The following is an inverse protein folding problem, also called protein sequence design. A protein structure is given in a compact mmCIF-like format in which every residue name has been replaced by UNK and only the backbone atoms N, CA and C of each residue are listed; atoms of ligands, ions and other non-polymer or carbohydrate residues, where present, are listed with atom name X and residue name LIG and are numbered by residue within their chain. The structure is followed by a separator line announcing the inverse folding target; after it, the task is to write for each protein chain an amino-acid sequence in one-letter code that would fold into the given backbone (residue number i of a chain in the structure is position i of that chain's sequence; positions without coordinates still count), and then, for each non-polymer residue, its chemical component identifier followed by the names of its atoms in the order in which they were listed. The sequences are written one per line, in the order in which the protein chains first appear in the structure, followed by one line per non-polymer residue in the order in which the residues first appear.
data_IF_019088696850
#
_entry.id   IF_019088696850
#
_cell.length_a   1.000
_cell.length_b   1.000
_cell.length_c   1.000
_cell.angle_alpha   90.00
_cell.angle_beta   90.00
_cell.angle_gamma   90.00
#
_symmetry.space_group_name_H-M   'P 1'
#
loop_
_entity.id
_entity.type
_entity.pdbx_description
1 polymer ?
2 polymer ?
3 non-polymer ?
4 non-polymer ?
5 non-polymer ?
6 water ?
#
# COMPACT_ATOMS: atom_id res chain seq x y z
N UNK A 16 20.24 20.85 7.20
CA UNK A 16 19.95 21.33 8.58
C UNK A 16 18.45 21.14 8.94
N UNK A 17 17.50 21.47 8.06
CA UNK A 17 16.09 21.43 8.43
C UNK A 17 15.43 20.09 8.08
N UNK A 18 14.76 19.50 9.06
CA UNK A 18 14.23 18.15 8.87
C UNK A 18 13.28 18.13 7.67
N UNK A 19 13.25 17.03 6.91
CA UNK A 19 12.47 16.97 5.68
C UNK A 19 11.02 16.53 5.90
N UNK A 20 10.33 17.20 6.82
CA UNK A 20 8.93 16.84 7.09
C UNK A 20 8.03 17.18 5.91
N UNK A 21 8.37 18.23 5.16
CA UNK A 21 7.65 18.52 3.93
C UNK A 21 7.54 17.33 3.00
N UNK A 22 8.63 16.59 2.84
CA UNK A 22 8.62 15.43 1.95
C UNK A 22 7.62 14.39 2.43
N UNK A 23 7.38 14.30 3.74
CA UNK A 23 6.44 13.30 4.25
C UNK A 23 5.01 13.73 3.98
N UNK A 24 4.64 14.93 4.43
CA UNK A 24 3.24 15.34 4.38
C UNK A 24 2.80 15.67 2.97
N UNK A 25 3.70 16.25 2.17
CA UNK A 25 3.40 16.77 0.84
C UNK A 25 3.54 15.73 -0.26
N UNK A 26 4.01 14.54 0.06
CA UNK A 26 4.32 13.56 -0.98
C UNK A 26 3.10 13.33 -1.86
N UNK A 27 3.35 13.21 -3.16
CA UNK A 27 2.25 13.01 -4.10
C UNK A 27 1.66 11.62 -3.91
N UNK A 28 2.52 10.60 -3.69
CA UNK A 28 2.08 9.23 -3.48
C UNK A 28 2.13 8.87 -2.00
N UNK A 29 1.14 8.09 -1.57
CA UNK A 29 1.13 7.50 -0.23
C UNK A 29 1.00 6.00 -0.37
N UNK A 30 1.52 5.30 0.64
CA UNK A 30 1.50 3.86 0.65
C UNK A 30 0.13 3.29 0.99
N UNK A 31 -0.12 2.07 0.52
CA UNK A 31 -1.15 1.24 1.13
C UNK A 31 -0.79 0.90 2.57
N UNK A 32 -1.84 0.78 3.39
CA UNK A 32 -1.62 0.64 4.82
C UNK A 32 -0.88 -0.66 5.13
N UNK A 33 -1.12 -1.71 4.33
CA UNK A 33 -0.48 -3.01 4.61
C UNK A 33 1.00 -2.96 4.27
N UNK A 34 1.36 -2.10 3.32
CA UNK A 34 2.72 -1.86 2.87
C UNK A 34 3.18 -0.48 3.29
N UNK A 35 2.88 -0.14 4.54
CA UNK A 35 3.07 1.23 5.00
C UNK A 35 4.54 1.62 4.90
N UNK A 36 4.77 2.91 4.72
CA UNK A 36 6.12 3.44 4.59
C UNK A 36 6.58 4.06 5.90
N UNK A 37 7.90 4.08 6.08
CA UNK A 37 8.56 4.68 7.22
C UNK A 37 9.73 5.51 6.71
N UNK A 38 9.85 6.73 7.21
CA UNK A 38 10.96 7.63 6.92
C UNK A 38 11.70 7.87 8.22
N UNK A 39 12.97 7.56 8.26
CA UNK A 39 13.79 7.95 9.40
C UNK A 39 14.17 9.44 9.28
N UNK A 40 13.96 10.20 10.35
CA UNK A 40 14.41 11.59 10.44
C UNK A 40 15.50 11.69 11.50
N UNK A 41 16.66 12.22 11.12
CA UNK A 41 17.78 12.32 12.02
C UNK A 41 18.71 13.45 11.56
N UNK A 42 19.54 13.89 12.49
CA UNK A 42 20.59 14.89 12.24
C UNK A 42 20.03 16.12 11.53
N UNK A 43 19.07 16.77 12.18
CA UNK A 43 18.37 17.92 11.59
C UNK A 43 17.55 18.63 12.65
N UNK A 44 17.21 19.88 12.37
CA UNK A 44 16.32 20.65 13.24
C UNK A 44 14.91 20.60 12.66
N UNK A 45 13.94 20.42 13.53
CA UNK A 45 12.54 20.27 13.14
C UNK A 45 11.70 21.33 13.82
N UNK A 46 10.98 22.12 13.02
CA UNK A 46 10.04 23.11 13.55
C UNK A 46 8.63 22.53 13.47
N UNK A 47 8.23 21.86 14.54
CA UNK A 47 6.93 21.22 14.57
C UNK A 47 5.77 22.22 14.71
N UNK A 48 6.05 23.45 15.12
CA UNK A 48 4.97 24.44 15.22
C UNK A 48 4.28 24.65 13.88
N UNK A 49 4.95 24.35 12.77
CA UNK A 49 4.33 24.47 11.44
C UNK A 49 3.18 23.48 11.30
N UNK A 50 3.36 22.28 11.84
CA UNK A 50 2.29 21.30 11.82
C UNK A 50 1.15 21.71 12.72
N UNK A 51 1.41 21.80 14.03
CA UNK A 51 0.32 21.94 14.98
C UNK A 51 -0.45 23.25 14.80
N UNK A 52 0.16 24.28 14.22
CA UNK A 52 -0.55 25.52 13.91
C UNK A 52 -1.28 25.45 12.57
N UNK A 53 -1.43 24.27 11.99
CA UNK A 53 -2.13 24.06 10.71
C UNK A 53 -3.52 23.50 10.96
N UNK A 54 -4.54 24.13 10.38
CA UNK A 54 -5.94 23.73 10.55
C UNK A 54 -6.41 22.76 9.48
N UNK A 55 -5.50 22.16 8.74
CA UNK A 55 -5.85 21.29 7.63
C UNK A 55 -5.89 19.82 8.02
N UNK A 56 -5.84 19.49 9.31
CA UNK A 56 -5.82 18.10 9.77
C UNK A 56 -7.14 17.78 10.45
N UNK A 57 -7.70 16.60 10.14
CA UNK A 57 -8.91 16.21 10.85
C UNK A 57 -8.57 15.52 12.17
N UNK A 58 -7.43 14.82 12.23
CA UNK A 58 -6.97 14.20 13.48
C UNK A 58 -5.58 14.73 13.80
N UNK A 59 -5.35 15.09 15.07
CA UNK A 59 -4.01 15.47 15.52
C UNK A 59 -3.92 15.15 17.01
N UNK A 60 -3.45 13.95 17.32
CA UNK A 60 -3.46 13.45 18.69
C UNK A 60 -2.05 13.00 19.05
N UNK A 61 -1.56 13.46 20.19
CA UNK A 61 -0.24 13.07 20.66
C UNK A 61 -0.38 12.29 21.97
N UNK A 62 0.60 11.39 22.16
CA UNK A 62 0.68 10.48 23.30
C UNK A 62 2.08 10.60 23.90
N UNK A 63 2.15 10.97 25.16
CA UNK A 63 3.42 11.06 25.86
C UNK A 63 4.21 12.32 25.61
N UNK A 64 3.68 13.26 24.84
CA UNK A 64 4.35 14.52 24.55
C UNK A 64 3.27 15.55 24.28
N UNK A 65 3.56 16.81 24.61
CA UNK A 65 2.69 17.93 24.26
C UNK A 65 3.20 18.61 23.00
N UNK A 66 2.40 18.68 21.95
CA UNK A 66 2.93 19.17 20.67
C UNK A 66 3.52 20.56 20.74
N UNK A 67 2.95 21.44 21.57
CA UNK A 67 3.46 22.81 21.64
C UNK A 67 4.88 22.86 22.17
N UNK A 68 5.26 21.87 22.98
CA UNK A 68 6.58 21.81 23.57
C UNK A 68 7.61 21.11 22.69
N UNK A 69 7.21 20.64 21.50
CA UNK A 69 8.15 19.94 20.65
C UNK A 69 9.28 20.85 20.19
N UNK A 70 8.96 22.11 19.91
CA UNK A 70 9.96 23.05 19.40
C UNK A 70 11.07 23.32 20.40
N UNK A 71 10.96 22.82 21.62
CA UNK A 71 12.00 22.97 22.62
C UNK A 71 12.48 21.61 23.13
N UNK A 72 12.36 20.57 22.30
CA UNK A 72 12.75 19.21 22.68
C UNK A 72 13.72 18.60 21.69
N UNK A 73 14.48 17.60 22.16
CA UNK A 73 15.45 16.88 21.35
C UNK A 73 15.19 15.38 21.47
N UNK A 74 15.38 14.66 20.36
CA UNK A 74 15.21 13.22 20.37
C UNK A 74 16.32 12.55 19.60
N UNK A 75 16.60 11.32 19.98
CA UNK A 75 17.61 10.53 19.30
C UNK A 75 17.29 10.33 17.83
N UNK A 76 16.06 9.94 17.53
CA UNK A 76 15.56 9.84 16.18
C UNK A 76 14.07 10.16 16.16
N UNK A 77 13.59 10.54 14.98
CA UNK A 77 12.14 10.66 14.72
C UNK A 77 11.80 9.77 13.53
N UNK A 78 10.66 9.09 13.60
CA UNK A 78 10.20 8.23 12.52
C UNK A 78 8.85 8.74 12.05
N UNK A 79 8.65 8.72 10.73
CA UNK A 79 7.40 9.16 10.14
C UNK A 79 6.84 8.04 9.27
N UNK A 80 5.80 7.38 9.77
CA UNK A 80 5.09 6.37 9.00
C UNK A 80 3.88 7.03 8.31
N UNK A 81 3.59 6.60 7.08
CA UNK A 81 2.52 7.19 6.28
C UNK A 81 1.81 6.11 5.48
N UNK A 82 0.50 6.30 5.27
CA UNK A 82 -0.30 5.34 4.54
C UNK A 82 -1.73 5.90 4.42
N UNK A 83 -2.59 5.20 3.70
CA UNK A 83 -3.98 5.60 3.51
C UNK A 83 -4.87 4.50 4.05
N UNK A 84 -5.94 4.92 4.72
CA UNK A 84 -7.00 4.07 5.21
C UNK A 84 -8.33 4.81 5.00
N UNK A 85 -9.45 4.18 5.37
CA UNK A 85 -10.71 4.91 5.27
C UNK A 85 -10.96 5.69 6.55
N UNK A 86 -11.84 6.69 6.45
CA UNK A 86 -12.01 7.66 7.52
C UNK A 86 -12.39 7.00 8.82
N UNK A 87 -13.32 6.04 8.77
CA UNK A 87 -13.79 5.44 10.02
C UNK A 87 -12.82 4.42 10.61
N UNK A 88 -11.63 4.25 9.99
CA UNK A 88 -10.56 3.40 10.53
C UNK A 88 -9.50 4.21 11.23
N UNK A 89 -9.53 5.53 11.11
CA UNK A 89 -8.51 6.34 11.75
C UNK A 89 -8.51 6.09 13.24
N UNK A 90 -9.69 5.78 13.79
CA UNK A 90 -9.81 5.47 15.20
C UNK A 90 -8.87 4.34 15.60
N UNK A 91 -8.56 3.42 14.68
CA UNK A 91 -7.73 2.26 14.98
C UNK A 91 -6.26 2.61 15.08
N UNK A 92 -5.87 3.81 14.65
CA UNK A 92 -4.47 4.22 14.69
C UNK A 92 -4.29 4.91 16.03
N UNK A 93 -4.35 4.15 17.09
CA UNK A 93 -4.16 4.62 18.46
C UNK A 93 -3.73 3.43 19.27
N UNK A 94 -3.02 3.65 20.38
CA UNK A 94 -2.58 2.50 21.18
C UNK A 94 -3.76 1.72 21.75
N UNK A 95 -3.64 0.41 21.77
CA UNK A 95 -4.64 -0.42 22.42
C UNK A 95 -5.90 -0.60 21.63
N UNK A 96 -5.89 -0.30 20.32
CA UNK A 96 -7.07 -0.47 19.48
C UNK A 96 -7.08 -1.86 18.87
N UNK A 97 -8.27 -2.36 18.56
CA UNK A 97 -8.43 -3.57 17.75
C UNK A 97 -9.30 -3.27 16.52
N UNK A 98 -9.23 -4.18 15.53
CA UNK A 98 -9.88 -3.96 14.24
C UNK A 98 -9.02 -4.50 13.12
N UNK A 99 -9.52 -4.64 11.89
CA UNK A 99 -8.70 -5.17 10.83
C UNK A 99 -7.39 -4.40 10.66
N UNK A 100 -7.45 -3.07 10.78
CA UNK A 100 -6.26 -2.27 10.50
C UNK A 100 -5.25 -2.43 11.63
N UNK A 101 -5.70 -2.22 12.87
CA UNK A 101 -4.82 -2.32 14.02
C UNK A 101 -4.24 -3.73 14.19
N UNK A 102 -5.03 -4.76 13.91
CA UNK A 102 -4.63 -6.13 14.17
C UNK A 102 -3.74 -6.63 13.02
N UNK A 103 -4.10 -6.28 11.78
CA UNK A 103 -3.50 -6.94 10.63
C UNK A 103 -2.71 -6.01 9.70
N UNK A 104 -2.66 -4.71 9.95
CA UNK A 104 -1.99 -3.82 9.00
C UNK A 104 -0.99 -2.85 9.63
N UNK A 105 -1.41 -2.15 10.68
CA UNK A 105 -0.54 -1.18 11.33
C UNK A 105 -0.91 -1.07 12.78
N UNK A 106 0.03 -1.42 13.67
CA UNK A 106 -0.21 -1.52 15.11
C UNK A 106 0.70 -0.61 15.88
N UNK A 107 0.12 0.28 16.68
CA UNK A 107 0.93 1.07 17.59
C UNK A 107 1.16 0.31 18.89
N UNK A 108 2.27 0.54 19.58
CA UNK A 108 2.45 -0.09 20.89
C UNK A 108 1.63 0.60 21.97
N UNK A 109 1.42 -0.14 23.07
CA UNK A 109 0.66 0.39 24.20
C UNK A 109 1.30 1.64 24.80
N UNK A 110 2.65 1.67 24.84
CA UNK A 110 3.43 2.79 25.38
C UNK A 110 3.89 3.74 24.28
N UNK A 111 3.09 3.93 23.24
CA UNK A 111 3.45 4.81 22.15
C UNK A 111 3.81 6.21 22.62
N UNK A 112 4.93 6.71 22.11
CA UNK A 112 5.33 8.10 22.32
C UNK A 112 5.42 8.75 20.94
N UNK A 113 4.41 9.56 20.61
CA UNK A 113 4.38 10.21 19.31
C UNK A 113 3.01 10.83 19.03
N UNK A 114 2.78 11.13 17.75
CA UNK A 114 1.58 11.84 17.32
C UNK A 114 0.98 11.13 16.12
N UNK A 115 -0.35 11.12 16.07
CA UNK A 115 -1.08 10.58 14.93
C UNK A 115 -1.78 11.75 14.28
N UNK A 116 -1.57 11.93 12.99
CA UNK A 116 -2.09 13.03 12.23
C UNK A 116 -2.78 12.48 11.01
N UNK A 117 -3.96 13.02 10.68
CA UNK A 117 -4.64 12.55 9.49
C UNK A 117 -5.46 13.67 8.90
N UNK A 118 -5.83 13.47 7.63
CA UNK A 118 -6.68 14.41 6.92
C UNK A 118 -7.39 13.67 5.79
N UNK A 119 -8.60 14.15 5.47
CA UNK A 119 -9.35 13.64 4.34
C UNK A 119 -8.61 13.94 3.03
N UNK A 120 -8.42 12.91 2.22
CA UNK A 120 -7.69 13.02 0.98
C UNK A 120 -8.56 12.60 -0.18
N UNK A 121 -9.89 12.77 -0.03
CA UNK A 121 -10.81 12.44 -1.13
C UNK A 121 -10.41 13.10 -2.45
N UNK A 122 -9.93 14.34 -2.41
CA UNK A 122 -9.62 15.06 -3.65
C UNK A 122 -8.29 14.68 -4.29
N UNK A 123 -7.59 13.74 -3.75
CA UNK A 123 -6.40 13.17 -4.36
C UNK A 123 -6.55 11.69 -4.65
N UNK A 124 -7.14 10.98 -3.68
CA UNK A 124 -7.12 9.53 -3.66
C UNK A 124 -8.41 8.86 -4.13
N UNK A 125 -9.48 9.63 -4.35
CA UNK A 125 -10.71 9.09 -4.91
C UNK A 125 -10.67 9.20 -6.43
N UNK A 126 -11.31 8.24 -7.10
CA UNK A 126 -11.41 8.28 -8.55
C UNK A 126 -12.84 7.92 -8.93
N UNK A 127 -13.34 8.55 -9.99
CA UNK A 127 -14.64 8.18 -10.53
C UNK A 127 -14.55 6.77 -11.09
N UNK A 128 -15.54 5.95 -10.75
CA UNK A 128 -15.44 4.54 -11.03
C UNK A 128 -14.60 3.77 -10.02
N UNK A 129 -13.97 4.46 -9.07
CA UNK A 129 -13.30 3.78 -7.99
C UNK A 129 -11.79 3.69 -8.13
N UNK A 130 -11.07 4.05 -7.08
CA UNK A 130 -9.63 3.90 -7.03
C UNK A 130 -9.32 2.58 -6.35
N UNK A 131 -8.72 1.63 -7.08
CA UNK A 131 -8.44 0.32 -6.50
C UNK A 131 -6.98 0.15 -6.14
N UNK A 132 -6.19 1.22 -6.18
CA UNK A 132 -4.75 1.13 -5.98
C UNK A 132 -4.36 1.15 -4.50
N UNK A 133 -5.31 1.33 -3.57
CA UNK A 133 -5.03 1.22 -2.13
C UNK A 133 -5.58 -0.07 -1.54
N UNK A 134 -4.73 -0.79 -0.82
CA UNK A 134 -5.00 -2.15 -0.39
C UNK A 134 -4.92 -2.25 1.11
N UNK A 135 -5.64 -3.21 1.65
CA UNK A 135 -5.43 -3.61 3.04
C UNK A 135 -5.45 -5.12 3.15
N UNK A 136 -4.89 -5.61 4.26
CA UNK A 136 -4.89 -7.02 4.59
C UNK A 136 -6.12 -7.38 5.41
N UNK A 137 -6.83 -8.40 4.94
CA UNK A 137 -8.09 -8.78 5.55
C UNK A 137 -7.96 -9.92 6.54
N UNK A 138 -6.94 -10.77 6.41
CA UNK A 138 -6.78 -11.94 7.25
C UNK A 138 -5.33 -12.07 7.69
N UNK A 139 -5.11 -12.72 8.82
CA UNK A 139 -3.75 -13.00 9.25
C UNK A 139 -3.80 -14.02 10.37
N UNK A 140 -2.78 -14.88 10.42
CA UNK A 140 -2.81 -15.95 11.41
C UNK A 140 -2.74 -15.41 12.83
N UNK A 141 -2.11 -14.26 13.00
CA UNK A 141 -1.99 -13.65 14.32
C UNK A 141 -1.88 -12.15 14.13
N UNK A 142 -2.08 -11.43 15.23
CA UNK A 142 -2.01 -9.97 15.19
C UNK A 142 -0.57 -9.53 15.01
N UNK A 143 -0.41 -8.40 14.32
CA UNK A 143 0.89 -7.76 14.21
C UNK A 143 1.40 -7.31 15.57
N UNK A 144 2.71 -7.45 15.79
CA UNK A 144 3.34 -6.75 16.91
C UNK A 144 3.46 -5.26 16.55
N UNK A 145 3.64 -4.39 17.56
CA UNK A 145 3.80 -2.97 17.28
C UNK A 145 4.90 -2.68 16.25
N UNK A 146 4.54 -1.91 15.23
CA UNK A 146 5.40 -1.48 14.13
C UNK A 146 5.89 -2.65 13.28
N UNK A 147 5.21 -3.78 13.33
CA UNK A 147 5.51 -4.87 12.41
C UNK A 147 4.83 -4.57 11.08
N UNK A 148 5.41 -5.05 9.99
CA UNK A 148 4.84 -4.87 8.67
C UNK A 148 4.79 -6.23 8.01
N UNK A 149 3.75 -6.48 7.24
CA UNK A 149 3.57 -7.78 6.58
C UNK A 149 3.12 -7.48 5.16
N UNK A 150 3.99 -7.78 4.18
CA UNK A 150 3.69 -7.59 2.77
C UNK A 150 3.51 -8.92 2.06
N UNK A 151 3.25 -9.99 2.78
CA UNK A 151 3.13 -11.28 2.12
C UNK A 151 1.81 -11.39 1.36
N UNK A 152 1.80 -12.33 0.40
CA UNK A 152 0.60 -12.58 -0.41
C UNK A 152 0.25 -14.07 -0.46
N UNK A 153 0.41 -14.80 0.67
CA UNK A 153 0.05 -16.21 0.72
C UNK A 153 -1.46 -16.37 0.86
N UNK A 154 -1.99 -17.44 0.27
CA UNK A 154 -3.40 -17.75 0.44
C UNK A 154 -3.66 -18.07 1.90
N UNK A 155 -4.72 -17.48 2.46
CA UNK A 155 -5.02 -17.63 3.87
C UNK A 155 -5.93 -18.83 4.08
N UNK A 156 -5.47 -19.77 4.91
CA UNK A 156 -6.19 -20.99 5.25
C UNK A 156 -7.16 -20.67 6.38
N UNK A 157 -8.41 -20.43 6.04
CA UNK A 157 -9.38 -20.06 7.04
C UNK A 157 -10.12 -21.25 7.65
N UNK A 158 -10.03 -22.43 7.05
CA UNK A 158 -10.58 -23.62 7.64
C UNK A 158 -9.49 -24.65 7.92
N UNK A 159 -9.89 -25.89 8.07
CA UNK A 159 -8.96 -26.92 8.46
C UNK A 159 -8.20 -27.51 7.29
N UNK A 160 -8.70 -27.35 6.10
CA UNK A 160 -8.10 -28.02 4.96
C UNK A 160 -6.97 -27.17 4.40
N UNK A 161 -5.79 -27.73 4.15
CA UNK A 161 -4.73 -26.91 3.54
C UNK A 161 -5.14 -26.43 2.16
N UNK A 162 -4.64 -25.25 1.80
CA UNK A 162 -5.02 -24.60 0.55
C UNK A 162 -4.11 -24.96 -0.60
N UNK A 163 -2.87 -25.35 -0.30
CA UNK A 163 -1.87 -25.65 -1.32
C UNK A 163 -1.78 -24.53 -2.35
N UNK A 164 -1.76 -23.28 -1.85
CA UNK A 164 -1.61 -22.13 -2.72
C UNK A 164 -2.71 -21.90 -3.73
N UNK A 165 -3.87 -22.54 -3.55
CA UNK A 165 -5.02 -22.38 -4.44
C UNK A 165 -6.16 -21.71 -3.69
N UNK A 166 -6.76 -20.71 -4.33
CA UNK A 166 -7.94 -20.07 -3.77
C UNK A 166 -9.19 -20.94 -3.92
N UNK A 167 -10.15 -20.67 -3.05
CA UNK A 167 -11.37 -21.44 -3.00
C UNK A 167 -12.05 -21.21 -1.66
N UNK A 168 -13.04 -22.03 -1.39
CA UNK A 168 -13.74 -21.91 -0.12
C UNK A 168 -12.77 -22.08 1.04
N UNK A 169 -12.83 -21.13 1.99
CA UNK A 169 -11.95 -21.06 3.15
C UNK A 169 -10.45 -21.04 2.77
N UNK A 170 -10.14 -20.57 1.56
CA UNK A 170 -8.77 -20.40 1.06
C UNK A 170 -8.72 -19.06 0.31
N UNK A 171 -8.31 -18.00 1.01
CA UNK A 171 -8.59 -16.64 0.58
C UNK A 171 -7.33 -15.82 0.31
N UNK A 172 -7.32 -15.13 -0.81
CA UNK A 172 -6.31 -14.12 -1.03
C UNK A 172 -6.40 -13.09 0.10
N UNK A 173 -5.29 -12.72 0.72
CA UNK A 173 -5.37 -11.91 1.95
C UNK A 173 -5.46 -10.40 1.79
N UNK A 174 -5.26 -9.86 0.59
CA UNK A 174 -5.36 -8.42 0.36
C UNK A 174 -6.68 -8.08 -0.35
N UNK A 175 -7.18 -6.91 -0.06
CA UNK A 175 -8.46 -6.44 -0.60
C UNK A 175 -8.31 -4.96 -0.94
N UNK A 176 -8.92 -4.55 -2.03
CA UNK A 176 -8.88 -3.16 -2.43
C UNK A 176 -9.93 -2.36 -1.66
N UNK A 177 -9.57 -1.13 -1.29
CA UNK A 177 -10.58 -0.22 -0.74
C UNK A 177 -11.60 0.21 -1.81
N UNK A 178 -11.16 0.45 -3.03
CA UNK A 178 -12.14 0.99 -3.99
C UNK A 178 -12.82 2.32 -3.62
N UNK A 179 -12.02 3.36 -3.41
CA UNK A 179 -12.51 4.65 -2.98
C UNK A 179 -13.21 5.38 -4.14
N UNK A 180 -14.51 5.66 -3.98
CA UNK A 180 -15.41 6.36 -4.91
C UNK A 180 -15.73 7.75 -4.37
N UNK A 181 -15.70 8.82 -5.19
CA UNK A 181 -15.98 10.15 -4.63
C UNK A 181 -17.39 10.29 -4.06
N UNK A 182 -18.35 9.46 -4.47
CA UNK A 182 -19.74 9.52 -4.03
C UNK A 182 -19.95 8.87 -2.67
N UNK A 183 -18.92 8.24 -2.12
CA UNK A 183 -18.96 7.66 -0.80
C UNK A 183 -19.02 8.73 0.27
N UNK A 184 -19.77 8.45 1.33
CA UNK A 184 -19.74 9.32 2.49
C UNK A 184 -18.37 9.36 3.15
N UNK A 185 -18.22 10.35 4.02
CA UNK A 185 -16.88 10.68 4.51
C UNK A 185 -16.26 9.54 5.35
N UNK A 186 -17.09 8.75 6.05
CA UNK A 186 -16.53 7.63 6.77
C UNK A 186 -15.85 6.61 5.87
N UNK A 187 -16.22 6.56 4.60
CA UNK A 187 -15.71 5.63 3.62
C UNK A 187 -14.71 6.27 2.70
N UNK A 188 -14.43 7.57 2.90
CA UNK A 188 -13.46 8.25 2.05
C UNK A 188 -12.04 7.96 2.51
N UNK A 189 -11.08 8.13 1.61
CA UNK A 189 -9.67 7.91 1.99
C UNK A 189 -9.14 9.04 2.86
N UNK A 190 -8.33 8.66 3.85
CA UNK A 190 -7.64 9.55 4.75
C UNK A 190 -6.14 9.27 4.65
N UNK A 191 -5.35 10.31 4.48
CA UNK A 191 -3.91 10.14 4.60
C UNK A 191 -3.50 10.32 6.06
N UNK A 192 -2.56 9.50 6.50
CA UNK A 192 -2.22 9.40 7.90
C UNK A 192 -0.72 9.52 8.01
N UNK A 193 -0.25 10.29 8.98
CA UNK A 193 1.18 10.36 9.29
C UNK A 193 1.33 10.12 10.78
N UNK A 194 2.13 9.11 11.12
CA UNK A 194 2.43 8.78 12.50
C UNK A 194 3.87 9.19 12.79
N UNK A 195 4.04 10.10 13.73
CA UNK A 195 5.36 10.51 14.16
C UNK A 195 5.74 9.77 15.44
N UNK A 196 6.85 9.03 15.39
CA UNK A 196 7.41 8.40 16.57
C UNK A 196 8.63 9.18 17.03
N UNK A 197 8.68 9.49 18.32
CA UNK A 197 9.78 10.24 18.91
C UNK A 197 10.57 9.27 19.79
N UNK A 198 11.81 9.00 19.39
CA UNK A 198 12.62 7.98 20.03
C UNK A 198 13.65 8.64 20.91
N UNK A 199 13.69 8.25 22.17
CA UNK A 199 14.63 8.82 23.12
C UNK A 199 15.45 7.70 23.73
N UNK A 200 16.72 7.65 23.36
CA UNK A 200 17.66 6.64 23.86
C UNK A 200 18.86 7.33 24.48
N UNK A 201 19.62 6.57 25.28
CA UNK A 201 20.82 7.10 25.91
C UNK A 201 21.92 7.22 24.85
N UNK A 202 21.78 8.27 24.06
CA UNK A 202 22.70 8.57 22.97
C UNK A 202 22.55 10.06 22.68
N UNK A 203 23.48 10.62 21.92
CA UNK A 203 23.33 12.03 21.56
C UNK A 203 22.03 12.21 20.80
N UNK A 204 21.29 13.26 21.16
CA UNK A 204 20.15 13.65 20.35
C UNK A 204 20.61 14.14 18.98
N UNK A 205 19.80 13.84 17.95
CA UNK A 205 20.11 14.30 16.60
C UNK A 205 18.95 15.05 15.93
N UNK A 206 17.79 15.13 16.57
CA UNK A 206 16.64 15.86 16.07
C UNK A 206 16.16 16.79 17.17
N UNK A 207 16.38 18.09 16.98
CA UNK A 207 16.05 19.12 17.96
C UNK A 207 15.17 20.17 17.31
N UNK A 208 14.46 20.91 18.16
CA UNK A 208 13.64 22.01 17.72
C UNK A 208 14.46 23.28 17.62
N UNK A 209 13.82 24.37 17.17
CA UNK A 209 14.55 25.63 16.94
C UNK A 209 15.15 26.26 18.19
N UNK A 210 15.02 25.59 19.33
CA UNK A 210 15.50 26.16 20.58
C UNK A 210 16.38 25.15 21.34
N UNK B 2 11.11 2.27 -10.84
CA UNK B 2 10.55 3.30 -11.73
C UNK B 2 9.25 2.75 -12.27
N UNK B 3 9.30 1.62 -12.97
CA UNK B 3 8.13 1.24 -13.75
C UNK B 3 8.11 -0.26 -14.02
N UNK B 4 7.00 -0.69 -14.59
CA UNK B 4 6.82 -2.07 -15.04
C UNK B 4 6.51 -2.02 -16.52
N UNK B 5 7.29 -2.76 -17.33
CA UNK B 5 7.07 -2.82 -18.76
C UNK B 5 6.33 -4.11 -19.07
N UNK B 6 5.10 -3.98 -19.55
CA UNK B 6 4.23 -5.10 -19.80
C UNK B 6 4.10 -5.30 -21.29
N UNK B 7 4.30 -6.53 -21.75
CA UNK B 7 4.14 -6.93 -23.14
C UNK B 7 3.36 -8.23 -23.21
N UNK B 8 2.59 -8.42 -24.29
CA UNK B 8 2.30 -7.51 -25.40
C UNK B 8 1.31 -6.42 -25.00
N UNK B 9 1.25 -5.33 -25.76
CA UNK B 9 0.32 -4.28 -25.38
C UNK B 9 -1.08 -4.59 -25.88
N UNK B 10 -1.21 -5.32 -26.97
CA UNK B 10 -2.49 -5.70 -27.52
C UNK B 10 -2.36 -7.13 -28.02
N UNK B 11 -3.49 -7.81 -28.17
CA UNK B 11 -3.46 -9.19 -28.63
C UNK B 11 -4.84 -9.60 -29.13
N UNK B 12 -4.84 -10.39 -30.21
CA UNK B 12 -6.05 -10.98 -30.76
C UNK B 12 -5.81 -12.47 -30.93
N UNK B 13 -6.78 -13.28 -30.50
CA UNK B 13 -6.68 -14.74 -30.47
C UNK B 13 -8.03 -15.34 -30.80
N UNK B 14 -8.02 -16.55 -31.34
CA UNK B 14 -9.24 -17.29 -31.56
C UNK B 14 -9.52 -18.17 -30.33
N UNK B 15 -10.76 -18.64 -30.24
CA UNK B 15 -11.13 -19.55 -29.16
C UNK B 15 -10.21 -20.77 -29.17
N UNK B 16 -9.76 -21.18 -27.98
CA UNK B 16 -8.92 -22.35 -27.81
C UNK B 16 -7.44 -22.05 -27.61
N UNK B 17 -6.97 -20.92 -28.13
CA UNK B 17 -5.57 -20.58 -28.02
C UNK B 17 -5.25 -20.15 -26.58
N UNK B 18 -4.05 -19.61 -26.39
CA UNK B 18 -3.58 -19.19 -25.08
C UNK B 18 -2.85 -17.86 -25.23
N UNK B 19 -2.75 -17.13 -24.12
CA UNK B 19 -2.08 -15.84 -24.08
C UNK B 19 -1.03 -15.84 -22.98
N UNK B 20 0.15 -15.32 -23.29
CA UNK B 20 1.21 -15.13 -22.32
C UNK B 20 1.51 -13.64 -22.20
N UNK B 21 1.53 -13.13 -20.97
CA UNK B 21 1.83 -11.73 -20.70
C UNK B 21 3.09 -11.67 -19.83
N UNK B 22 4.01 -10.77 -20.17
CA UNK B 22 5.26 -10.63 -19.41
C UNK B 22 5.39 -9.21 -18.87
N UNK B 23 5.82 -9.10 -17.63
CA UNK B 23 6.00 -7.80 -16.98
C UNK B 23 7.42 -7.73 -16.45
N UNK B 24 8.16 -6.71 -16.90
CA UNK B 24 9.57 -6.53 -16.60
C UNK B 24 9.69 -5.30 -15.70
N UNK B 25 10.27 -5.48 -14.52
CA UNK B 25 10.47 -4.34 -13.61
C UNK B 25 11.70 -3.56 -14.04
N UNK B 26 11.49 -2.27 -14.29
CA UNK B 26 12.36 -1.39 -15.07
C UNK B 26 12.83 -0.23 -14.21
N UNK B 27 14.07 0.20 -14.42
CA UNK B 27 14.61 1.31 -13.68
C UNK B 27 14.60 1.12 -12.17
N UNK B 28 14.69 -0.12 -11.70
CA UNK B 28 14.72 -0.42 -10.27
C UNK B 28 16.09 -0.98 -9.91
N UNK B 29 16.76 -0.32 -8.96
CA UNK B 29 17.95 -0.85 -8.32
C UNK B 29 17.63 -1.55 -7.00
N UNK B 30 16.36 -1.67 -6.69
CA UNK B 30 15.85 -2.17 -5.44
C UNK B 30 15.05 -3.42 -5.71
N UNK B 31 14.76 -4.18 -4.64
CA UNK B 31 13.96 -5.38 -4.85
C UNK B 31 12.48 -5.03 -5.03
N UNK B 32 11.72 -6.02 -5.49
CA UNK B 32 10.30 -5.87 -5.76
C UNK B 32 9.61 -7.21 -5.54
N UNK B 33 8.28 -7.22 -5.55
CA UNK B 33 7.51 -8.45 -5.43
C UNK B 33 6.24 -8.37 -6.26
N UNK B 34 5.77 -9.51 -6.74
CA UNK B 34 4.51 -9.54 -7.46
C UNK B 34 3.38 -9.33 -6.46
N UNK B 35 2.40 -8.50 -6.79
CA UNK B 35 1.23 -8.37 -5.93
C UNK B 35 0.08 -9.22 -6.46
N UNK B 36 -0.39 -8.93 -7.66
CA UNK B 36 -1.41 -9.74 -8.30
C UNK B 36 -1.57 -9.26 -9.72
N UNK B 37 -2.36 -10.03 -10.48
CA UNK B 37 -2.81 -9.64 -11.80
C UNK B 37 -4.31 -9.34 -11.74
N UNK B 38 -4.78 -8.50 -12.66
CA UNK B 38 -6.20 -8.15 -12.67
C UNK B 38 -6.66 -7.79 -14.07
N UNK B 39 -7.97 -7.76 -14.25
CA UNK B 39 -8.54 -7.43 -15.54
C UNK B 39 -9.60 -6.34 -15.35
N UNK B 40 -9.81 -5.60 -16.42
CA UNK B 40 -10.90 -4.63 -16.51
C UNK B 40 -11.69 -5.04 -17.74
N UNK B 41 -12.94 -5.31 -17.54
CA UNK B 41 -13.80 -5.73 -18.64
C UNK B 41 -14.26 -4.50 -19.41
N UNK B 42 -14.48 -4.63 -20.71
CA UNK B 42 -14.94 -3.46 -21.49
C UNK B 42 -16.21 -2.87 -20.89
N UNK B 43 -16.24 -1.54 -20.81
CA UNK B 43 -17.42 -0.83 -20.33
C UNK B 43 -17.59 -0.85 -18.82
N UNK B 44 -16.58 -1.33 -18.08
CA UNK B 44 -16.62 -1.36 -16.62
C UNK B 44 -15.32 -0.81 -16.08
N UNK B 45 -15.41 -0.10 -14.98
CA UNK B 45 -14.24 0.37 -14.25
C UNK B 45 -13.76 -0.62 -13.20
N UNK B 46 -14.49 -1.71 -12.99
CA UNK B 46 -14.13 -2.64 -11.93
C UNK B 46 -12.83 -3.37 -12.25
N UNK B 47 -12.01 -3.57 -11.24
CA UNK B 47 -10.81 -4.38 -11.38
C UNK B 47 -11.06 -5.75 -10.77
N UNK B 48 -11.00 -6.77 -11.59
CA UNK B 48 -11.29 -8.14 -11.17
C UNK B 48 -9.93 -8.82 -11.00
N UNK B 49 -9.54 -9.06 -9.77
CA UNK B 49 -8.30 -9.78 -9.55
C UNK B 49 -8.42 -11.16 -10.16
N UNK B 50 -7.33 -11.64 -10.72
CA UNK B 50 -7.28 -12.95 -11.34
C UNK B 50 -6.75 -13.97 -10.34
N UNK B 51 -7.58 -14.95 -9.98
CA UNK B 51 -7.11 -16.01 -9.09
C UNK B 51 -6.31 -17.01 -9.92
N UNK B 52 -5.14 -17.37 -9.42
CA UNK B 52 -4.21 -18.21 -10.16
C UNK B 52 -4.56 -19.67 -9.85
N UNK B 53 -5.12 -20.33 -10.85
CA UNK B 53 -5.45 -21.74 -10.71
C UNK B 53 -5.99 -22.19 -12.07
N UNK B 54 -5.94 -23.49 -12.28
CA UNK B 54 -6.46 -24.08 -13.50
C UNK B 54 -5.84 -23.50 -14.76
N UNK B 55 -6.65 -22.80 -15.55
CA UNK B 55 -6.18 -22.29 -16.83
C UNK B 55 -5.42 -20.98 -16.70
N UNK B 56 -5.25 -20.46 -15.49
CA UNK B 56 -4.39 -19.30 -15.23
C UNK B 56 -3.12 -19.79 -14.54
N UNK B 57 -2.01 -19.79 -15.27
CA UNK B 57 -0.70 -20.16 -14.74
C UNK B 57 0.17 -18.91 -14.63
N UNK B 58 0.86 -18.74 -13.52
CA UNK B 58 1.79 -17.62 -13.38
C UNK B 58 3.19 -18.14 -13.09
N UNK B 59 4.17 -17.26 -13.33
CA UNK B 59 5.56 -17.55 -13.00
C UNK B 59 6.27 -16.26 -12.60
N UNK B 60 7.37 -16.42 -11.88
CA UNK B 60 8.20 -15.30 -11.45
C UNK B 60 9.66 -15.68 -11.67
N UNK B 61 10.42 -14.72 -12.19
CA UNK B 61 11.82 -14.86 -12.57
C UNK B 61 12.60 -13.67 -12.00
N UNK B 62 13.08 -13.79 -10.76
CA UNK B 62 13.81 -12.67 -10.17
C UNK B 62 15.10 -12.39 -10.93
N UNK B 63 15.67 -13.39 -11.58
CA UNK B 63 16.91 -13.15 -12.31
C UNK B 63 16.76 -12.17 -13.46
N UNK B 64 15.63 -12.24 -14.15
CA UNK B 64 15.33 -11.34 -15.26
C UNK B 64 14.48 -10.14 -14.83
N UNK B 65 14.22 -10.01 -13.52
CA UNK B 65 13.38 -8.94 -13.00
C UNK B 65 12.00 -8.94 -13.66
N UNK B 66 11.43 -10.13 -13.85
CA UNK B 66 10.17 -10.26 -14.58
C UNK B 66 9.23 -11.24 -13.87
N UNK B 67 7.93 -11.08 -14.18
CA UNK B 67 6.88 -12.00 -13.80
C UNK B 67 5.84 -12.07 -14.92
N UNK B 68 5.18 -13.22 -15.00
CA UNK B 68 4.34 -13.49 -16.17
C UNK B 68 3.06 -14.19 -15.77
N UNK B 69 2.11 -14.18 -16.71
CA UNK B 69 0.82 -14.83 -16.54
C UNK B 69 0.51 -15.57 -17.83
N UNK B 70 -0.03 -16.78 -17.74
CA UNK B 70 -0.45 -17.50 -18.94
C UNK B 70 -1.89 -17.94 -18.80
N UNK B 71 -2.68 -17.73 -19.86
CA UNK B 71 -4.10 -18.05 -19.88
C UNK B 71 -4.33 -19.07 -20.99
N UNK B 72 -4.89 -20.22 -20.64
CA UNK B 72 -5.16 -21.29 -21.57
C UNK B 72 -6.65 -21.35 -21.88
N UNK B 73 -6.96 -22.03 -22.98
CA UNK B 73 -8.35 -22.28 -23.38
C UNK B 73 -9.13 -20.97 -23.45
N UNK B 74 -8.65 -20.06 -24.30
CA UNK B 74 -9.25 -18.74 -24.39
C UNK B 74 -10.67 -18.81 -24.94
N UNK B 75 -11.57 -18.05 -24.32
CA UNK B 75 -12.95 -17.92 -24.75
C UNK B 75 -13.24 -16.44 -24.99
N UNK B 76 -14.34 -16.20 -25.70
CA UNK B 76 -14.72 -14.85 -26.08
C UNK B 76 -14.86 -13.94 -24.87
N UNK B 77 -15.39 -14.47 -23.76
CA UNK B 77 -15.59 -13.67 -22.56
C UNK B 77 -14.28 -13.28 -21.89
N UNK B 78 -13.15 -13.86 -22.30
CA UNK B 78 -11.86 -13.43 -21.81
C UNK B 78 -11.40 -12.10 -22.41
N UNK B 79 -12.13 -11.57 -23.40
CA UNK B 79 -11.80 -10.27 -23.96
C UNK B 79 -11.86 -9.21 -22.87
N UNK B 80 -10.72 -8.59 -22.63
CA UNK B 80 -10.56 -7.62 -21.56
C UNK B 80 -9.15 -7.07 -21.65
N UNK B 81 -8.86 -6.12 -20.79
CA UNK B 81 -7.50 -5.63 -20.61
C UNK B 81 -6.96 -6.19 -19.31
N UNK B 82 -5.79 -6.80 -19.39
CA UNK B 82 -5.13 -7.49 -18.27
C UNK B 82 -3.95 -6.65 -17.79
N UNK B 83 -3.83 -6.54 -16.47
CA UNK B 83 -2.76 -5.80 -15.85
C UNK B 83 -1.98 -6.62 -14.83
N UNK B 84 -0.69 -6.30 -14.71
CA UNK B 84 0.17 -6.80 -13.65
C UNK B 84 0.46 -5.70 -12.64
N UNK B 85 0.39 -6.04 -11.35
CA UNK B 85 0.72 -5.12 -10.27
C UNK B 85 1.89 -5.67 -9.45
N UNK B 86 2.85 -4.79 -9.17
CA UNK B 86 4.01 -5.15 -8.38
C UNK B 86 4.17 -4.12 -7.28
N UNK B 87 4.84 -4.55 -6.22
CA UNK B 87 5.20 -3.67 -5.10
C UNK B 87 6.69 -3.47 -5.19
N UNK B 88 7.12 -2.24 -5.42
CA UNK B 88 8.53 -1.97 -5.73
C UNK B 88 9.13 -1.05 -4.68
N UNK B 89 10.30 -1.42 -4.17
CA UNK B 89 11.08 -0.51 -3.33
C UNK B 89 11.78 0.57 -4.15
N UNK B 90 11.90 1.76 -3.55
CA UNK B 90 12.38 2.95 -4.24
C UNK B 90 13.10 3.86 -3.26
N UNK B 91 13.65 4.95 -3.77
CA UNK B 91 14.39 5.89 -2.94
C UNK B 91 15.86 5.53 -2.87
N UNK B 92 16.62 6.47 -2.28
CA UNK B 92 18.08 6.35 -2.25
C UNK B 92 18.52 5.00 -1.71
N UNK B 93 18.06 4.67 -0.51
CA UNK B 93 18.43 3.43 0.17
C UNK B 93 17.39 2.34 -0.01
N UNK B 94 16.54 2.45 -1.01
CA UNK B 94 15.52 1.43 -1.23
C UNK B 94 14.60 1.28 -0.03
N UNK B 95 14.34 2.38 0.68
CA UNK B 95 13.59 2.32 1.94
C UNK B 95 12.11 2.63 1.79
N UNK B 96 11.62 2.96 0.61
CA UNK B 96 10.20 3.28 0.46
C UNK B 96 9.60 2.24 -0.47
N UNK B 97 8.29 2.03 -0.43
CA UNK B 97 7.71 1.14 -1.44
C UNK B 97 6.36 1.68 -1.92
N UNK B 98 6.09 1.40 -3.19
CA UNK B 98 4.82 1.76 -3.80
C UNK B 98 4.44 0.68 -4.77
N UNK B 99 3.15 0.61 -5.07
CA UNK B 99 2.67 -0.28 -6.11
C UNK B 99 2.76 0.39 -7.48
N UNK B 100 3.10 -0.42 -8.49
CA UNK B 100 3.20 0.01 -9.87
C UNK B 100 2.50 -0.99 -10.75
N UNK B 101 1.77 -0.51 -11.73
CA UNK B 101 1.06 -1.39 -12.67
C UNK B 101 1.73 -1.34 -14.03
N UNK B 102 1.70 -2.49 -14.73
CA UNK B 102 1.95 -2.46 -16.15
C UNK B 102 0.91 -1.63 -16.89
N UNK B 103 1.24 -1.30 -18.12
CA UNK B 103 0.35 -0.51 -18.94
C UNK B 103 -0.75 -1.34 -19.59
N UNK B 104 -0.74 -2.66 -19.46
CA UNK B 104 -1.90 -3.43 -19.84
C UNK B 104 -1.75 -4.15 -21.17
N UNK B 105 -2.53 -5.22 -21.30
CA UNK B 105 -2.61 -6.06 -22.49
C UNK B 105 -4.08 -6.12 -22.88
N UNK B 106 -4.43 -5.57 -24.03
CA UNK B 106 -5.81 -5.55 -24.51
C UNK B 106 -6.02 -6.83 -25.31
N UNK B 107 -6.77 -7.76 -24.75
CA UNK B 107 -7.02 -9.04 -25.39
C UNK B 107 -8.39 -9.07 -26.05
N UNK B 108 -8.40 -9.38 -27.35
CA UNK B 108 -9.62 -9.65 -28.09
C UNK B 108 -9.65 -11.12 -28.47
N UNK B 109 -10.75 -11.79 -28.18
CA UNK B 109 -10.93 -13.21 -28.49
C UNK B 109 -12.15 -13.36 -29.39
N UNK B 110 -11.97 -14.11 -30.51
CA UNK B 110 -12.93 -14.24 -31.59
C UNK B 110 -13.33 -15.72 -31.79
N UNK B 111 -14.13 -15.97 -32.84
CA UNK B 111 -14.61 -17.30 -33.26
C UNK B 111 -15.72 -17.83 -32.35
#
# INVERSE_FOLDING_TARGET
RVQPTESIVRFPNITNLCPFGEVFNATRFASVYAWNRKRISNCVADYSVLYNSASFSTFKCYGVSPTKLNDLCFTNVYADSFVIRGDEVRQIAPGQTGKIADYNYKLPDDFTGCVIAWNSNNLDSKVGGNYNYLYRLFRKSNLKPFERDISTEIYQAGSTPCNGVEGFNCYFPLQSYGFQPTNGVGYQPYRVVVLSFELLHAPATVCGPKKSTNLVKHHHHHHHH
MASVNQTPRTATKETGESLTINCVVTGASCSWSRTYWYRKNPGSSNQERISISGRYVESVNKGAKSFSLRIKDLTVADSATYYCKALINTGKDCTMNFHYDGAGTVLTVNQHHHHHH
#
